data_IF_263242794641
#
_entry.id   IF_263242794641
#
_cell.length_a   1.000
_cell.length_b   1.000
_cell.length_c   1.000
_cell.angle_alpha   90.00
_cell.angle_beta   90.00
_cell.angle_gamma   90.00
#
_symmetry.space_group_name_H-M   'P 1'
#
loop_
_entity.id
_entity.type
_entity.pdbx_description
1 polymer ?
#
# COMPACT_ATOMS: atom_id res chain seq x y z
N UNK A 1 32.04 -0.08 -75.99
CA UNK A 1 31.77 0.91 -75.10
C UNK A 1 31.55 0.70 -73.82
N UNK A 2 32.49 0.67 -73.27
CA UNK A 2 32.54 0.65 -71.67
C UNK A 2 31.82 1.41 -70.51
N UNK A 3 30.82 1.16 -69.83
CA UNK A 3 30.64 1.75 -68.93
C UNK A 3 31.11 2.44 -67.74
N UNK A 4 31.34 3.33 -67.38
CA UNK A 4 31.88 3.94 -66.44
C UNK A 4 31.10 3.94 -64.98
N UNK A 5 31.48 3.07 -64.04
CA UNK A 5 30.56 2.80 -62.72
C UNK A 5 31.08 3.77 -61.85
N UNK A 6 30.47 4.77 -61.41
CA UNK A 6 30.53 6.25 -60.69
C UNK A 6 30.51 5.69 -59.22
N UNK A 7 31.97 5.33 -58.57
CA UNK A 7 31.55 5.30 -57.29
C UNK A 7 31.48 6.46 -56.57
N UNK A 8 29.88 6.52 -55.77
CA UNK A 8 29.28 7.42 -55.39
C UNK A 8 30.04 7.42 -53.48
N UNK A 9 31.00 7.80 -53.57
CA UNK A 9 31.28 8.07 -51.83
C UNK A 9 30.13 8.75 -50.69
N UNK A 10 30.80 8.35 -49.34
CA UNK A 10 30.16 8.93 -48.41
C UNK A 10 30.81 10.53 -48.16
N UNK A 11 30.04 11.48 -48.44
CA UNK A 11 30.36 13.39 -48.00
C UNK A 11 31.22 13.44 -46.38
N UNK A 12 32.32 14.04 -46.24
CA UNK A 12 32.72 14.01 -44.65
C UNK A 12 31.44 15.13 -43.92
N UNK A 13 30.86 16.01 -44.57
CA UNK A 13 29.26 16.29 -43.86
C UNK A 13 28.51 15.49 -43.08
N UNK A 14 28.04 14.31 -44.47
CA UNK A 14 26.87 13.40 -44.49
C UNK A 14 27.49 12.50 -43.26
N UNK A 15 28.48 12.03 -42.84
CA UNK A 15 29.35 11.45 -41.89
C UNK A 15 29.47 12.43 -40.47
N UNK A 16 28.99 13.42 -40.59
CA UNK A 16 28.67 14.28 -39.43
C UNK A 16 27.67 14.64 -38.69
N UNK A 17 26.64 14.87 -40.06
CA UNK A 17 25.41 14.95 -39.98
C UNK A 17 24.97 13.96 -39.32
N UNK A 18 25.37 12.47 -39.93
CA UNK A 18 24.04 11.22 -39.33
C UNK A 18 24.89 10.73 -37.87
N UNK A 19 26.32 11.45 -37.30
CA UNK A 19 26.80 10.97 -36.28
C UNK A 19 25.79 11.88 -35.37
N UNK A 20 25.87 13.45 -35.70
CA UNK A 20 24.83 14.19 -34.46
C UNK A 20 23.38 14.05 -34.51
N UNK A 21 23.06 13.46 -35.76
CA UNK A 21 21.32 12.54 -35.27
C UNK A 21 21.53 11.70 -34.29
N UNK A 22 22.36 10.66 -34.68
CA UNK A 22 22.78 8.78 -34.20
C UNK A 22 22.84 9.40 -32.61
N UNK A 23 23.76 10.30 -31.71
CA UNK A 23 24.17 11.22 -30.52
C UNK A 23 22.70 11.56 -30.43
N UNK A 24 22.13 12.47 -30.54
CA UNK A 24 19.94 12.72 -30.61
C UNK A 24 19.52 11.82 -29.67
N UNK A 25 19.24 11.11 -31.02
CA UNK A 25 18.35 9.97 -30.93
C UNK A 25 18.87 8.99 -29.92
N UNK A 26 20.19 8.38 -29.53
CA UNK A 26 20.55 7.74 -28.43
C UNK A 26 19.92 8.41 -27.39
N UNK A 27 20.04 9.76 -27.00
CA UNK A 27 20.18 10.35 -26.09
C UNK A 27 18.70 10.72 -25.49
N UNK A 28 18.49 10.65 -26.46
CA UNK A 28 16.29 10.56 -25.96
C UNK A 28 16.11 8.85 -26.18
N UNK A 29 16.51 8.25 -26.30
CA UNK A 29 16.05 6.72 -26.33
C UNK A 29 16.53 6.57 -24.64
N UNK A 30 17.80 6.76 -24.69
CA UNK A 30 18.15 6.76 -22.94
C UNK A 30 17.27 7.24 -22.11
N UNK A 31 16.87 8.11 -21.98
CA UNK A 31 15.83 9.19 -21.21
C UNK A 31 14.89 8.78 -20.96
N UNK A 32 13.87 7.79 -22.10
CA UNK A 32 13.02 7.49 -22.34
C UNK A 32 13.13 5.91 -21.20
N UNK A 33 13.47 4.84 -21.62
CA UNK A 33 14.18 3.81 -21.05
C UNK A 33 14.47 3.75 -19.84
N UNK A 34 15.48 4.44 -19.28
CA UNK A 34 15.13 4.90 -18.04
C UNK A 34 14.10 5.01 -17.14
N UNK A 35 13.15 5.52 -17.54
CA UNK A 35 12.12 6.21 -16.31
C UNK A 35 10.91 4.48 -16.71
N UNK A 36 10.53 3.95 -17.74
CA UNK A 36 10.10 2.99 -17.77
C UNK A 36 10.17 1.64 -17.37
N UNK A 37 11.39 1.05 -17.09
CA UNK A 37 12.15 0.28 -16.39
C UNK A 37 11.73 0.64 -15.21
N UNK A 38 12.08 1.73 -14.07
CA UNK A 38 12.32 1.83 -12.67
C UNK A 38 10.41 2.03 -12.39
N UNK A 39 10.20 2.68 -13.01
CA UNK A 39 8.61 3.10 -12.33
C UNK A 39 7.78 1.73 -12.41
N UNK A 40 7.96 0.42 -13.24
CA UNK A 40 7.17 -0.44 -13.32
C UNK A 40 6.63 -1.37 -12.13
N UNK A 41 8.26 -1.21 -11.15
CA UNK A 41 8.04 -2.15 -9.90
C UNK A 41 7.72 -1.21 -8.85
N UNK A 42 7.27 0.45 -9.08
CA UNK A 42 6.88 0.54 -7.64
C UNK A 42 5.20 0.00 -7.73
N UNK A 43 4.50 0.45 -8.53
CA UNK A 43 3.06 0.16 -8.51
C UNK A 43 2.44 -1.72 -7.41
N UNK A 44 3.59 -2.29 -8.28
CA UNK A 44 3.29 -3.82 -8.16
C UNK A 44 3.74 -4.14 -6.44
N UNK A 45 4.89 -3.19 -5.42
CA UNK A 45 5.19 -3.37 -4.42
C UNK A 45 3.97 -3.49 -3.33
N UNK A 46 3.74 -1.93 -3.42
CA UNK A 46 2.40 -1.40 -3.08
C UNK A 46 1.42 -2.25 -2.83
N UNK A 47 1.16 -2.45 -4.55
CA UNK A 47 -0.18 -3.49 -4.36
C UNK A 47 0.29 -4.74 -3.54
N UNK A 48 1.38 -5.48 -3.60
CA UNK A 48 1.32 -6.86 -2.66
C UNK A 48 1.42 -6.66 -1.43
N UNK A 49 1.33 -4.73 -0.55
CA UNK A 49 1.81 -4.54 0.72
C UNK A 49 0.84 -4.26 1.19
N UNK A 50 -0.29 -3.82 0.26
CA UNK A 50 -1.99 -3.43 0.62
C UNK A 50 -2.72 -4.80 0.74
N UNK A 51 -2.19 -5.88 -0.64
CA UNK A 51 -3.26 -7.25 -0.15
C UNK A 51 -2.73 -7.67 1.21
N UNK A 52 -1.43 -7.94 1.83
CA UNK A 52 -0.93 -8.21 2.79
C UNK A 52 -1.82 -7.63 4.44
N UNK A 53 -1.45 -6.06 4.50
CA UNK A 53 -2.33 -5.63 5.38
C UNK A 53 -3.83 -5.95 4.94
N UNK A 54 -4.39 -5.90 4.20
CA UNK A 54 -5.98 -5.67 3.96
C UNK A 54 -6.43 -7.51 4.38
N UNK A 55 -5.35 -8.33 4.14
CA UNK A 55 -5.11 -9.59 4.69
C UNK A 55 -5.12 -10.10 5.88
N UNK A 56 -4.29 -9.19 6.80
CA UNK A 56 -4.49 -9.54 8.45
C UNK A 56 -5.98 -8.68 8.73
N UNK A 57 -6.48 -7.54 7.86
CA UNK A 57 -7.81 -6.60 8.71
C UNK A 57 -8.81 -8.14 8.71
N UNK A 58 -8.91 -8.71 7.74
CA UNK A 58 -9.74 -9.90 6.79
C UNK A 58 -9.76 -10.72 8.17
N UNK A 59 -8.62 -11.32 8.51
CA UNK A 59 -8.07 -12.50 9.74
C UNK A 59 -8.82 -11.60 11.01
N UNK A 60 -8.66 -10.13 11.30
CA UNK A 60 -9.24 -9.71 12.65
C UNK A 60 -10.34 -9.86 12.21
N UNK A 61 -11.43 -9.20 11.58
CA UNK A 61 -12.54 -9.14 11.24
C UNK A 61 -13.11 -10.86 11.52
N UNK A 62 -12.53 -11.60 10.85
CA UNK A 62 -13.20 -13.29 10.33
C UNK A 62 -12.82 -13.44 12.24
N UNK A 63 -11.82 -12.84 12.66
CA UNK A 63 -11.84 -13.87 14.32
C UNK A 63 -12.73 -13.17 15.07
N UNK A 64 -13.13 -11.61 15.10
CA UNK A 64 -14.08 -11.33 16.12
C UNK A 64 -15.19 -12.08 15.62
N UNK A 65 -15.80 -12.10 14.30
CA UNK A 65 -17.18 -12.45 14.02
C UNK A 65 -17.27 -14.14 14.56
N UNK A 66 -15.70 -14.45 14.46
CA UNK A 66 -16.08 -15.87 15.29
C UNK A 66 -15.77 -15.97 16.78
N UNK A 67 -14.90 -15.28 17.41
CA UNK A 67 -15.61 -15.14 18.37
C UNK A 67 -16.69 -14.27 19.22
N UNK A 68 -17.33 -13.62 18.72
CA UNK A 68 -18.39 -13.04 19.03
C UNK A 68 -18.47 -12.54 20.23
N UNK A 69 -17.61 -11.51 20.58
CA UNK A 69 -17.92 -11.33 22.23
C UNK A 69 -19.06 -10.72 22.33
N UNK A 70 -19.37 -10.92 23.68
CA UNK A 70 -20.92 -10.48 24.46
C UNK A 70 -21.02 -10.44 25.62
N UNK A 71 -19.58 -10.04 25.83
CA UNK A 71 -19.28 -9.40 27.45
C UNK A 71 -17.72 -9.01 27.93
N UNK A 72 -17.89 -8.00 28.93
CA UNK A 72 -16.35 -6.87 28.79
C UNK A 72 -15.42 -8.46 29.01
N UNK A 73 -15.13 -9.27 29.43
CA UNK A 73 -14.27 -10.05 29.30
C UNK A 73 -13.89 -10.84 27.85
N UNK A 74 -14.80 -10.96 26.99
CA UNK A 74 -14.58 -11.45 25.88
C UNK A 74 -13.74 -11.00 24.97
N UNK A 75 -14.52 -8.80 25.14
CA UNK A 75 -13.69 -8.03 24.31
C UNK A 75 -12.65 -7.32 24.81
N UNK A 76 -12.55 -7.55 26.01
CA UNK A 76 -11.12 -7.08 26.68
C UNK A 76 -9.86 -8.20 26.36
N UNK A 77 -10.45 -9.75 26.37
CA UNK A 77 -9.34 -10.49 25.26
C UNK A 77 -9.25 -10.36 23.84
N UNK A 78 -10.32 -10.01 23.20
CA UNK A 78 -10.34 -9.70 21.71
C UNK A 78 -9.33 -8.51 21.66
N UNK A 79 -9.54 -7.40 22.54
CA UNK A 79 -9.09 -6.25 22.26
C UNK A 79 -7.40 -6.11 22.44
N UNK A 80 -7.38 -7.16 23.65
CA UNK A 80 -5.65 -7.16 23.97
C UNK A 80 -4.79 -8.18 22.81
N UNK A 81 -5.64 -9.04 22.06
CA UNK A 81 -5.33 -10.11 21.21
C UNK A 81 -5.12 -9.44 19.68
N UNK A 82 -5.38 -8.43 19.37
CA UNK A 82 -5.05 -7.26 18.46
C UNK A 82 -3.66 -6.80 18.60
N UNK A 83 -3.62 -6.39 19.98
CA UNK A 83 -2.75 -5.35 21.03
C UNK A 83 -2.73 -4.09 21.20
N UNK A 84 -1.45 -3.59 21.81
CA UNK A 84 -1.61 -2.02 22.11
C UNK A 84 -1.36 -1.08 21.16
N UNK A 85 -2.27 0.03 21.41
CA UNK A 85 -1.77 1.07 20.39
C UNK A 85 -0.05 1.58 20.59
N UNK A 86 0.80 1.80 19.53
CA UNK A 86 1.73 2.18 19.39
C UNK A 86 2.35 1.05 19.16
N UNK A 87 2.13 -0.22 19.05
CA UNK A 87 2.96 -1.24 19.14
C UNK A 87 3.18 -2.29 17.80
N UNK A 88 4.14 -2.82 17.47
CA UNK A 88 4.34 -4.11 15.91
C UNK A 88 4.11 -5.34 16.49
N UNK A 89 3.19 -5.81 15.83
CA UNK A 89 2.22 -6.95 16.15
C UNK A 89 3.37 -7.80 15.31
N UNK A 90 3.09 -9.32 15.76
CA UNK A 90 3.48 -10.47 14.69
C UNK A 90 3.16 -11.67 15.41
N UNK A 91 1.63 -11.91 15.34
CA UNK A 91 0.74 -12.42 15.96
C UNK A 91 -0.26 -13.65 15.02
N UNK A 92 -1.35 -14.02 15.15
CA UNK A 92 -2.15 -15.22 13.81
C UNK A 92 -2.38 -14.22 13.17
N UNK A 93 -3.25 -13.29 13.36
CA UNK A 93 -3.29 -12.50 12.19
C UNK A 93 -2.14 -11.89 11.17
N UNK A 94 -0.71 -11.97 11.45
CA UNK A 94 -0.35 -11.65 10.62
C UNK A 94 0.91 -10.17 10.88
N UNK A 95 1.77 -9.34 9.88
CA UNK A 95 2.83 -8.91 11.01
C UNK A 95 2.03 -7.39 10.41
N UNK A 96 1.77 -6.24 11.82
CA UNK A 96 1.24 -5.08 11.47
C UNK A 96 1.09 -4.21 12.63
N UNK A 97 1.41 -2.85 12.45
CA UNK A 97 1.30 -1.82 13.87
C UNK A 97 -0.32 -1.62 14.54
N UNK A 98 -0.30 -1.54 15.07
CA UNK A 98 -1.46 -0.96 15.85
C UNK A 98 -1.47 0.79 16.36
N UNK A 99 -2.44 1.55 15.38
CA UNK A 99 -2.37 3.09 15.35
C UNK A 99 -3.30 3.40 16.46
N UNK A 100 -4.58 2.55 16.50
CA UNK A 100 -5.53 2.59 17.23
C UNK A 100 -6.43 1.34 17.44
N UNK A 101 -6.46 1.10 18.98
CA UNK A 101 -7.22 0.22 19.39
C UNK A 101 -8.18 0.44 20.64
N UNK A 102 -9.33 0.56 20.66
CA UNK A 102 -10.20 1.26 21.56
C UNK A 102 -11.63 1.44 21.46
N UNK A 103 -12.51 1.21 22.84
CA UNK A 103 -13.95 1.69 22.13
C UNK A 103 -14.25 2.90 21.48
N UNK A 104 -15.22 3.22 20.71
CA UNK A 104 -15.93 4.42 20.85
C UNK A 104 -17.20 4.58 20.68
N UNK A 105 -18.14 5.63 20.97
CA UNK A 105 -19.28 5.75 20.45
C UNK A 105 -19.88 6.96 19.99
N UNK A 106 -20.86 7.49 19.44
CA UNK A 106 -21.36 8.40 18.36
C UNK A 106 -22.11 9.31 18.93
N UNK A 107 -21.90 10.00 19.54
CA UNK A 107 -23.29 11.43 20.25
C UNK A 107 -24.48 11.23 19.46
N UNK A 108 -25.24 12.22 19.92
CA UNK A 108 -27.12 12.38 18.93
C UNK A 108 -26.39 13.05 17.84
N UNK A 109 -25.56 14.04 17.96
CA UNK A 109 -25.07 14.72 16.61
C UNK A 109 -23.94 13.83 15.93
N UNK A 110 -23.46 12.49 16.04
CA UNK A 110 -22.96 11.37 15.16
C UNK A 110 -21.24 11.91 15.22
N UNK A 111 -21.00 12.87 16.49
CA UNK A 111 -19.48 13.02 16.75
C UNK A 111 -18.91 11.99 17.07
N UNK A 112 -17.37 11.19 17.18
CA UNK A 112 -17.12 10.28 17.63
C UNK A 112 -16.59 10.71 18.57
N UNK A 113 -16.64 9.93 19.96
CA UNK A 113 -16.15 10.18 21.48
C UNK A 113 -15.53 8.48 22.15
N UNK A 114 -14.91 8.99 22.82
CA UNK A 114 -14.08 8.18 23.80
C UNK A 114 -15.29 7.43 24.50
N UNK A 115 -15.38 5.53 24.39
CA UNK A 115 -15.74 4.99 25.23
C UNK A 115 -15.50 4.07 26.12
N UNK A 116 -16.25 3.20 27.20
CA UNK A 116 -15.93 2.18 27.79
C UNK A 116 -16.97 1.19 27.44
N UNK A 117 -16.21 -0.36 27.31
CA UNK A 117 -17.19 -1.23 27.05
C UNK A 117 -18.41 -1.46 28.08
N UNK A 118 -19.49 -1.25 27.27
CA UNK A 118 -20.67 -1.68 27.86
C UNK A 118 -21.64 -0.41 28.46
N UNK A 119 -20.95 0.94 27.98
CA UNK A 119 -21.48 2.23 28.26
C UNK A 119 -23.01 2.48 27.09
N UNK A 120 -22.14 2.30 25.76
CA UNK A 120 -22.99 2.78 24.47
C UNK A 120 -24.16 1.40 24.04
N UNK A 121 -25.44 1.61 23.58
CA UNK A 121 -26.14 0.81 23.00
C UNK A 121 -25.74 0.01 22.09
N UNK A 122 -24.86 -0.24 21.71
CA UNK A 122 -24.12 -0.70 20.76
C UNK A 122 -22.47 -0.51 21.07
N UNK A 123 -22.15 -1.98 21.49
CA UNK A 123 -20.40 -1.70 21.63
C UNK A 123 -19.91 -1.66 20.42
N UNK A 124 -19.00 -0.69 19.65
CA UNK A 124 -17.96 -0.30 18.85
C UNK A 124 -16.80 -0.54 18.91
N UNK A 125 -15.95 -1.51 18.85
CA UNK A 125 -14.45 -1.29 19.04
C UNK A 125 -14.04 -1.08 17.46
N UNK A 126 -13.01 0.34 17.67
CA UNK A 126 -12.53 0.60 16.64
C UNK A 126 -10.61 0.35 16.23
N UNK A 127 -10.53 -0.15 15.53
CA UNK A 127 -9.23 -0.36 15.13
C UNK A 127 -8.78 0.30 13.90
N UNK A 128 -6.95 0.86 14.09
CA UNK A 128 -6.69 1.48 13.01
C UNK A 128 -5.22 0.52 13.07
N UNK A 129 -5.05 -0.10 11.93
CA UNK A 129 -3.70 -1.04 11.89
C UNK A 129 -3.04 0.05 10.78
N UNK A 130 -1.79 -0.51 10.16
CA UNK A 130 -0.84 -0.37 9.49
C UNK A 130 0.15 -1.12 8.81
N UNK A 131 0.63 -0.97 7.82
CA UNK A 131 1.74 -2.14 7.34
C UNK A 131 3.09 -1.14 6.95
N UNK A 132 3.86 -1.49 6.64
CA UNK A 132 5.75 -1.24 6.39
C UNK A 132 5.43 0.37 6.07
N UNK A 133 4.35 1.13 5.52
CA UNK A 133 4.67 2.41 4.72
C UNK A 133 3.95 3.76 5.56
N UNK A 134 3.45 2.54 6.52
CA UNK A 134 2.17 3.86 7.87
C UNK A 134 1.03 4.07 6.94
N UNK A 135 0.71 3.08 5.91
CA UNK A 135 -0.66 3.67 4.85
C UNK A 135 -1.48 2.80 6.04
N UNK A 136 -2.41 3.92 7.31
CA UNK A 136 -3.39 3.34 7.77
C UNK A 136 -4.51 2.49 7.20
N UNK A 137 -4.84 1.65 7.71
CA UNK A 137 -6.14 0.49 7.74
C UNK A 137 -6.99 0.47 8.74
N UNK A 138 -8.72 1.23 8.70
CA UNK A 138 -9.31 1.40 10.25
C UNK A 138 -10.46 0.54 9.40
N UNK A 139 -10.94 -0.04 10.58
CA UNK A 139 -12.42 -0.51 10.70
C UNK A 139 -13.20 -0.58 11.93
N UNK A 140 -14.25 -0.62 11.93
CA UNK A 140 -14.95 -0.87 12.69
C UNK A 140 -15.87 -1.92 13.06
N UNK A 141 -15.73 -2.29 14.32
CA UNK A 141 -16.03 -3.97 14.86
C UNK A 141 -17.37 -3.43 15.67
N UNK A 142 -18.40 -3.78 15.30
CA UNK A 142 -19.90 -3.34 16.04
C UNK A 142 -20.48 -4.79 16.32
N UNK A 143 -21.27 -4.95 17.48
CA UNK A 143 -21.80 -5.49 17.64
C UNK A 143 -23.96 -4.91 18.39
#
# INVERSE_FOLDING_TARGET
MAAESKTTGFTLVEVIITLLVAVILGAIMMQYSGSALIQSSTPIKRLKINTALQAVADQIIGAFRQAAPSDSATWNIFQSGIGAAGTDQNNAYGEYRVLFNDFIQFDAAGNEIADVYGTAPEDTLKVVIAGPNDDPLTFLLVR
#
